data_IF_377907686264
#
_entry.id   IF_377907686264
#
_cell.length_a   1.000
_cell.length_b   1.000
_cell.length_c   1.000
_cell.angle_alpha   90.00
_cell.angle_beta   90.00
_cell.angle_gamma   90.00
#
_symmetry.space_group_name_H-M   'P 1'
#
loop_
_entity.id
_entity.type
_entity.pdbx_description
1 polymer ?
#
# COMPACT_ATOMS: atom_id res chain seq x y z
N UNK A 1 18.04 -7.05 -17.65
CA UNK A 1 18.68 -6.05 -16.65
C UNK A 1 18.01 -5.52 -15.58
N UNK A 2 18.54 -6.07 -14.74
CA UNK A 2 17.85 -5.37 -13.27
C UNK A 2 18.56 -4.11 -12.72
N UNK A 3 17.50 -2.75 -13.13
CA UNK A 3 17.96 -1.34 -12.51
C UNK A 3 17.89 -1.26 -11.36
N UNK A 4 19.24 -0.87 -11.26
CA UNK A 4 20.25 -0.73 -9.92
C UNK A 4 19.01 0.04 -8.81
N UNK A 5 18.31 -1.37 -8.40
CA UNK A 5 17.34 -0.27 -6.97
C UNK A 5 18.35 -0.24 -6.06
N UNK A 6 18.37 0.76 -5.38
CA UNK A 6 19.33 1.53 -4.34
C UNK A 6 18.42 1.10 -3.17
N UNK A 7 18.77 0.21 -2.39
CA UNK A 7 18.73 -0.92 -1.00
C UNK A 7 18.87 0.37 0.18
N UNK A 8 17.63 0.27 0.92
CA UNK A 8 18.00 1.04 2.70
C UNK A 8 17.23 0.25 3.41
N UNK A 9 17.38 -0.18 4.54
CA UNK A 9 16.82 -0.21 6.07
C UNK A 9 16.32 1.17 6.91
N UNK A 10 15.20 1.45 6.46
CA UNK A 10 14.66 2.18 7.18
C UNK A 10 13.37 1.98 8.78
N UNK A 11 13.93 2.80 9.30
CA UNK A 11 12.74 2.52 10.56
C UNK A 11 12.01 3.22 10.73
N UNK A 12 10.59 2.42 10.88
CA UNK A 12 9.25 2.92 10.62
C UNK A 12 8.31 3.18 12.01
N UNK A 13 8.87 2.41 13.07
CA UNK A 13 8.26 3.06 14.27
C UNK A 13 9.03 1.90 15.38
N UNK A 14 9.04 1.89 16.45
CA UNK A 14 9.96 1.12 17.31
C UNK A 14 9.71 -0.26 17.04
N UNK A 15 11.24 -0.72 16.71
CA UNK A 15 10.99 -2.27 17.00
C UNK A 15 10.91 -2.46 15.51
N UNK A 16 10.37 -1.79 14.50
CA UNK A 16 9.18 -2.08 13.10
C UNK A 16 9.95 -1.32 11.94
N UNK A 17 11.95 -2.14 11.33
CA UNK A 17 11.95 -1.58 10.20
C UNK A 17 11.15 -2.05 8.50
N UNK A 18 11.88 -1.37 7.58
CA UNK A 18 11.41 -1.59 6.37
C UNK A 18 12.33 -1.96 5.90
N UNK A 19 12.56 -2.79 4.53
CA UNK A 19 13.38 -2.72 3.97
C UNK A 19 12.56 -1.64 2.29
N UNK A 20 13.59 -0.81 2.40
CA UNK A 20 12.86 0.53 1.29
C UNK A 20 13.96 0.30 0.14
N UNK A 21 13.82 0.13 -1.37
CA UNK A 21 14.36 -0.11 -2.36
C UNK A 21 13.77 1.20 -3.79
N UNK A 22 14.56 2.02 -4.25
CA UNK A 22 14.00 3.14 -4.72
C UNK A 22 15.36 3.17 -5.72
N UNK A 23 14.57 3.77 -7.35
CA UNK A 23 15.57 4.26 -8.42
C UNK A 23 14.12 5.20 -8.63
N UNK A 24 14.78 5.92 -10.22
CA UNK A 24 13.75 6.79 -10.83
C UNK A 24 12.63 6.31 -10.99
N UNK A 25 11.34 7.23 -9.66
CA UNK A 25 10.07 6.99 -10.52
C UNK A 25 9.88 5.46 -9.89
N UNK A 26 10.36 5.03 -9.13
CA UNK A 26 9.84 3.69 -8.53
C UNK A 26 10.23 3.04 -6.69
N UNK A 27 9.72 3.14 -6.16
CA UNK A 27 9.66 2.63 -4.56
C UNK A 27 8.97 1.52 -4.46
N UNK A 28 9.90 0.43 -3.56
CA UNK A 28 9.62 -0.79 -2.95
C UNK A 28 9.67 -0.77 -1.71
N UNK A 29 8.60 -1.19 -0.66
CA UNK A 29 8.87 -1.18 0.57
C UNK A 29 8.46 -2.81 1.16
N UNK A 30 9.63 -3.54 1.55
CA UNK A 30 9.45 -5.00 2.11
C UNK A 30 9.00 -4.48 3.77
N UNK A 31 7.86 -4.98 4.22
CA UNK A 31 7.87 -4.41 6.02
C UNK A 31 6.86 -5.75 6.87
N UNK A 32 7.28 -6.02 7.86
CA UNK A 32 6.44 -6.72 8.54
C UNK A 32 5.61 -5.84 9.07
N UNK A 33 4.05 -5.51 8.35
CA UNK A 33 3.15 -4.52 8.72
C UNK A 33 2.68 -5.04 10.49
N UNK A 34 2.78 -3.93 11.46
CA UNK A 34 2.20 -3.90 12.12
C UNK A 34 1.13 -2.60 12.32
N UNK A 35 0.07 -2.79 13.30
CA UNK A 35 -1.53 -1.90 12.92
C UNK A 35 -0.37 -0.11 13.08
N UNK A 36 0.93 -0.18 14.27
CA UNK A 36 1.42 1.14 14.60
C UNK A 36 2.24 1.71 12.78
N UNK A 37 3.05 0.20 12.39
CA UNK A 37 4.07 0.69 11.34
C UNK A 37 2.82 1.42 10.09
N UNK A 38 1.59 1.45 9.92
CA UNK A 38 1.16 2.13 8.83
C UNK A 38 1.33 3.24 8.80
N UNK A 39 1.07 4.11 9.31
CA UNK A 39 1.90 5.77 9.59
C UNK A 39 3.24 5.76 9.12
N UNK A 40 4.13 5.09 9.73
CA UNK A 40 5.75 5.44 8.90
C UNK A 40 5.41 4.78 7.16
N UNK A 41 4.75 3.58 6.88
CA UNK A 41 4.44 3.73 5.30
C UNK A 41 3.90 4.59 4.76
N UNK A 42 3.17 5.21 5.20
CA UNK A 42 2.33 6.47 4.78
C UNK A 42 3.61 7.69 4.57
N UNK A 43 4.28 8.10 5.44
CA UNK A 43 5.30 8.81 5.60
C UNK A 43 6.46 8.44 4.57
N UNK A 44 6.60 7.80 4.32
CA UNK A 44 7.10 7.06 2.90
C UNK A 44 6.55 7.12 1.55
N UNK A 45 5.41 6.49 1.79
CA UNK A 45 4.85 7.25 0.32
C UNK A 45 5.01 8.79 0.27
N UNK A 46 4.29 9.22 1.28
CA UNK A 46 4.59 10.47 0.91
C UNK A 46 5.43 11.36 0.83
N UNK A 47 6.85 11.06 1.03
CA UNK A 47 8.35 11.35 0.97
C UNK A 47 8.45 11.03 -0.49
N UNK A 48 8.26 9.48 -0.86
CA UNK A 48 8.25 9.42 -2.03
C UNK A 48 7.72 9.86 -3.74
N UNK A 49 6.04 10.73 -3.19
CA UNK A 49 5.31 11.69 -3.93
C UNK A 49 5.82 12.81 -4.18
N UNK A 50 6.56 13.62 -3.29
CA UNK A 50 7.40 14.76 -2.98
C UNK A 50 8.69 14.68 -3.43
N UNK A 51 9.56 13.64 -3.94
CA UNK A 51 10.53 13.36 -4.49
C UNK A 51 10.44 13.40 -5.71
N UNK A 52 9.50 13.00 -6.49
CA UNK A 52 8.71 12.90 -7.62
C UNK A 52 8.21 14.26 -8.26
N UNK A 53 7.64 15.06 -7.68
CA UNK A 53 7.12 16.24 -7.71
C UNK A 53 5.73 15.89 -8.08
N UNK A 54 4.78 14.69 -7.18
CA UNK A 54 3.69 14.61 -7.40
C UNK A 54 2.83 15.13 -6.25
N UNK A 55 2.63 16.26 -5.82
CA UNK A 55 2.11 16.38 -4.08
C UNK A 55 1.19 16.84 -4.20
N UNK A 56 -0.09 16.80 -5.02
CA UNK A 56 -1.25 17.41 -5.34
C UNK A 56 -2.21 15.44 -5.86
N UNK A 57 -1.20 14.59 -5.58
CA UNK A 57 -1.47 13.18 -5.38
C UNK A 57 -1.67 13.01 -3.64
N UNK A 58 -0.70 13.77 -3.22
CA UNK A 58 -0.79 13.16 -1.89
C UNK A 58 -2.00 12.54 -0.91
N UNK A 59 -2.77 12.90 -0.61
CA UNK A 59 -4.14 12.77 -0.07
C UNK A 59 -4.65 11.45 -0.19
N UNK A 60 -5.18 11.51 -1.99
CA UNK A 60 -5.52 10.28 -2.51
C UNK A 60 -4.99 9.18 -2.49
N UNK A 61 -3.42 8.92 -2.76
CA UNK A 61 -2.19 8.23 -2.50
C UNK A 61 -2.26 7.53 -0.97
N UNK A 62 -1.51 8.58 0.09
CA UNK A 62 -1.82 8.23 1.18
C UNK A 62 -2.67 7.93 1.73
N UNK A 63 -4.20 8.12 1.69
CA UNK A 63 -5.32 7.58 2.16
C UNK A 63 -5.16 5.92 1.47
N UNK A 64 -5.44 6.05 0.11
CA UNK A 64 -5.60 4.71 -0.40
C UNK A 64 -4.62 3.39 -0.13
N UNK A 65 -3.57 3.78 0.18
CA UNK A 65 -2.29 3.05 0.39
C UNK A 65 -2.59 2.62 2.59
N UNK A 66 -3.22 3.67 3.23
CA UNK A 66 -3.12 3.49 4.45
C UNK A 66 -4.65 2.32 4.76
N UNK A 67 -5.78 2.32 3.55
CA UNK A 67 -7.09 1.63 3.79
C UNK A 67 -6.34 0.29 3.70
N UNK A 68 -5.67 -0.20 2.22
CA UNK A 68 -4.75 -1.14 1.58
C UNK A 68 -4.13 -2.03 3.03
N UNK A 69 -3.36 -1.15 3.26
CA UNK A 69 -2.50 -1.66 4.74
C UNK A 69 -3.05 -2.17 5.69
N UNK A 70 -4.34 -1.64 5.93
CA UNK A 70 -5.03 -1.76 7.05
C UNK A 70 -5.74 -3.03 6.73
N UNK A 71 -6.43 -3.42 5.92
CA UNK A 71 -7.08 -4.79 5.22
C UNK A 71 -5.99 -5.81 5.28
N UNK A 72 -4.74 -5.63 4.83
CA UNK A 72 -3.82 -6.56 4.28
C UNK A 72 -3.79 -6.85 6.12
N UNK A 73 -3.46 -5.72 7.09
CA UNK A 73 -3.20 -6.24 8.76
C UNK A 73 -4.11 -6.95 9.17
N UNK A 74 -5.69 -6.48 9.05
CA UNK A 74 -6.79 -7.10 9.34
C UNK A 74 -7.23 -8.50 8.59
N UNK A 75 -6.91 -8.31 7.51
CA UNK A 75 -7.23 -10.19 7.04
C UNK A 75 -6.48 -10.80 6.56
N UNK A 76 -5.11 -10.53 6.36
CA UNK A 76 -4.09 -11.56 6.62
C UNK A 76 -3.05 -11.79 7.77
N UNK A 77 -3.43 -11.40 8.62
CA UNK A 77 -2.59 -11.54 9.88
C UNK A 77 -3.55 -13.01 10.13
N UNK A 78 -3.09 -13.98 10.72
CA UNK A 78 -3.41 -14.67 11.77
C UNK A 78 -3.69 -14.51 13.05
N UNK A 79 -4.36 -15.12 14.07
CA UNK A 79 -4.53 -14.40 15.12
C UNK A 79 -3.84 -14.53 16.44
N UNK A 80 -2.54 -15.39 16.29
CA UNK A 80 -1.67 -15.47 16.93
C UNK A 80 -0.41 -14.44 16.51
N UNK A 81 -0.43 -13.88 15.41
CA UNK A 81 0.48 -13.31 14.89
C UNK A 81 0.35 -11.66 14.98
N UNK A 82 1.65 -11.00 15.14
CA UNK A 82 1.53 -9.46 15.60
C UNK A 82 2.00 -8.67 14.28
N UNK A 83 2.49 -9.11 13.47
CA UNK A 83 2.51 -8.76 12.12
C UNK A 83 2.67 -9.77 10.86
N UNK A 84 2.07 -9.11 9.94
CA UNK A 84 2.10 -9.45 8.28
C UNK A 84 3.48 -8.95 7.21
N UNK A 85 3.56 -10.13 6.71
CA UNK A 85 4.66 -9.40 5.39
C UNK A 85 4.01 -9.22 4.42
N UNK A 86 4.27 -7.97 4.32
CA UNK A 86 3.43 -7.26 3.42
C UNK A 86 4.93 -6.03 2.46
N UNK A 87 4.38 -6.31 1.22
CA UNK A 87 4.98 -5.66 0.23
C UNK A 87 4.16 -4.28 -0.53
N UNK A 88 4.94 -2.73 -0.30
CA UNK A 88 4.31 -1.65 -1.14
C UNK A 88 5.17 -1.43 -2.38
N UNK A 89 4.46 -1.46 -3.11
CA UNK A 89 5.16 -0.98 -4.70
C UNK A 89 4.29 0.41 -5.35
N UNK A 90 5.49 1.44 -5.13
CA UNK A 90 4.92 2.59 -5.71
C UNK A 90 5.94 2.98 -7.56
N UNK A 91 5.01 3.11 -8.60
CA UNK A 91 5.32 3.36 -9.51
C UNK A 91 4.84 4.62 -10.24
N UNK A 92 5.66 5.73 -10.51
CA UNK A 92 5.47 6.81 -10.98
C UNK A 92 4.87 6.22 -12.55
N UNK A 93 3.39 6.50 -13.03
CA UNK A 93 3.46 6.80 -14.41
C UNK A 93 3.18 8.18 -14.96
N UNK A 94 3.50 8.07 -16.25
CA UNK A 94 3.38 9.50 -16.80
C UNK A 94 2.18 10.08 -17.00
N UNK A 95 1.14 9.73 -16.10
CA UNK A 95 -0.34 10.68 -16.02
C UNK A 95 -0.80 10.20 -14.36
N UNK A 96 0.20 10.23 -13.84
CA UNK A 96 0.47 10.07 -12.02
C UNK A 96 0.82 9.33 -11.56
N UNK A 97 0.51 7.66 -10.50
CA UNK A 97 0.69 6.80 -9.60
C UNK A 97 0.31 5.62 -9.67
N UNK A 98 1.14 4.53 -9.90
CA UNK A 98 0.40 2.79 -9.59
C UNK A 98 1.01 2.91 -7.97
N UNK A 99 -0.10 2.39 -7.27
CA UNK A 99 -0.05 1.85 -6.16
C UNK A 99 -0.22 0.23 -5.97
N UNK A 100 0.35 -0.55 -5.34
CA UNK A 100 0.13 -1.87 -5.17
C UNK A 100 0.83 -2.27 -3.64
N UNK A 101 -0.31 -3.31 -3.17
CA UNK A 101 0.04 -3.97 -1.87
C UNK A 101 -0.20 -5.45 -2.02
N UNK A 102 1.05 -5.96 -1.83
CA UNK A 102 1.14 -7.76 -1.82
C UNK A 102 1.12 -8.23 -0.28
N UNK A 103 0.39 -9.28 0.29
CA UNK A 103 0.25 -9.86 1.01
C UNK A 103 -0.37 -11.57 1.32
N UNK A 104 0.13 -12.06 2.05
CA UNK A 104 0.22 -13.97 2.07
C UNK A 104 -1.17 -14.42 1.81
N UNK A 105 -1.79 -13.50 2.15
CA UNK A 105 -3.50 -14.02 1.97
C UNK A 105 -4.16 -14.18 1.06
N UNK A 106 -4.30 -15.59 0.71
CA UNK A 106 -4.69 -15.33 -0.37
C UNK A 106 -6.50 -15.23 -0.81
N UNK A 107 -7.41 -15.37 -0.06
CA UNK A 107 -8.71 -14.54 -0.01
C UNK A 107 -8.43 -13.24 -0.45
N UNK A 108 -8.71 -12.44 -1.48
CA UNK A 108 -9.48 -11.46 -2.65
C UNK A 108 -9.88 -10.53 -1.66
N UNK A 109 -9.91 -9.20 -1.28
CA UNK A 109 -10.65 -8.34 -0.67
C UNK A 109 -12.17 -8.30 -1.93
N UNK A 110 -13.47 -9.17 -0.66
CA UNK A 110 -14.47 -8.73 -0.92
C UNK A 110 -15.39 -7.76 -0.81
N UNK A 111 -16.27 -6.61 -1.62
CA UNK A 111 -16.78 -5.90 -1.39
C UNK A 111 -18.09 -6.42 -0.47
N UNK A 112 -17.48 -6.17 1.26
CA UNK A 112 -18.35 -6.36 2.55
C UNK A 112 -19.36 -5.35 2.27
N UNK A 113 -20.56 -4.63 1.95
CA UNK A 113 -21.43 -3.90 2.29
C UNK A 113 -21.35 -4.25 4.00
N UNK A 114 -20.78 -2.99 4.05
CA UNK A 114 -20.63 -2.64 5.95
C UNK A 114 -22.07 -2.28 6.40
N UNK A 115 -22.37 -2.95 7.43
CA UNK A 115 -23.78 -2.82 8.38
C UNK A 115 -22.99 -1.15 8.58
N UNK A 116 -24.19 -0.55 9.44
CA UNK A 116 -24.07 0.72 9.93
C UNK A 116 -23.20 0.61 11.15
N UNK A 117 -22.52 -0.19 11.63
CA UNK A 117 -21.66 -0.45 12.63
C UNK A 117 -20.22 -1.24 12.69
N UNK A 118 -20.15 -1.59 11.24
CA UNK A 118 -19.18 -2.37 10.91
C UNK A 118 -18.11 -2.03 10.03
N UNK A 119 -16.89 -0.99 10.50
CA UNK A 119 -15.88 -0.09 9.84
C UNK A 119 -15.25 -1.39 8.79
N UNK A 120 -15.46 -2.70 8.69
CA UNK A 120 -14.74 -3.67 7.70
C UNK A 120 -15.27 -3.82 6.29
N UNK A 121 -15.98 -2.75 6.17
CA UNK A 121 -16.29 -2.95 4.86
C UNK A 121 -16.20 -1.28 3.89
N UNK A 122 -15.82 -0.08 4.88
CA UNK A 122 -15.50 1.05 3.72
C UNK A 122 -14.36 1.57 3.37
N UNK A 123 -13.28 0.95 3.61
CA UNK A 123 -11.73 0.89 2.89
C UNK A 123 -12.44 0.39 1.34
N UNK A 124 -12.46 -0.38 1.13
CA UNK A 124 -13.07 -1.27 -0.66
C UNK A 124 -13.70 0.30 -1.22
N UNK A 125 -14.30 0.57 -0.58
CA UNK A 125 -15.72 2.14 -0.62
C UNK A 125 -14.67 3.12 -0.78
N UNK A 126 -13.69 3.65 0.03
CA UNK A 126 -12.76 4.04 -0.10
C UNK A 126 -12.09 4.59 -1.40
N UNK A 127 -11.26 3.36 -1.63
CA UNK A 127 -10.03 3.22 -2.80
C UNK A 127 -10.88 3.37 -3.59
N UNK A 128 -12.07 2.64 -4.09
CA UNK A 128 -13.04 3.12 -5.53
C UNK A 128 -13.38 4.49 -5.76
N UNK A 129 -13.32 5.11 -4.78
CA UNK A 129 -13.65 6.38 -4.78
C UNK A 129 -11.92 7.55 -4.70
N UNK A 130 -11.53 6.74 -4.55
CA UNK A 130 -10.30 7.61 -4.33
C UNK A 130 -9.16 7.63 -5.56
N UNK A 131 -9.22 6.18 -6.87
CA UNK A 131 -8.43 6.15 -7.65
C UNK A 131 -9.23 5.69 -8.78
N UNK A 132 -8.56 6.41 -10.04
CA UNK A 132 -9.10 5.84 -11.19
C UNK A 132 -9.39 4.50 -11.65
N UNK A 133 -8.39 3.83 -10.91
CA UNK A 133 -8.75 1.88 -11.68
C UNK A 133 -8.01 1.67 -10.30
N UNK A 134 -8.88 0.48 -9.86
CA UNK A 134 -8.31 -0.68 -8.98
C UNK A 134 -8.67 -1.87 -9.42
N UNK A 135 -7.84 -2.75 -8.39
CA UNK A 135 -8.13 -3.98 -9.20
C UNK A 135 -7.65 -5.14 -7.62
N UNK A 136 -7.52 -6.95 -8.28
CA UNK A 136 -6.87 -7.47 -7.42
C UNK A 136 -6.51 -8.38 -7.82
N UNK A 137 -5.07 -9.21 -7.63
CA UNK A 137 -4.99 -10.87 -8.59
C UNK A 137 -4.67 -11.59 -7.15
N UNK A 138 -4.67 -12.72 -7.50
CA UNK A 138 -4.20 -13.92 -7.27
C UNK A 138 -2.89 -14.05 -7.46
N UNK A 139 -2.11 -14.32 -6.32
CA UNK A 139 -0.41 -14.73 -6.95
C UNK A 139 -0.29 -16.17 -6.74
N UNK A 140 0.84 -16.64 -6.76
CA UNK A 140 1.19 -17.81 -6.53
C UNK A 140 1.67 -17.81 -4.76
N UNK A 141 1.58 -16.67 -4.41
CA UNK A 141 1.98 -16.87 -2.65
C UNK A 141 1.21 -15.80 -2.20
N UNK A 142 0.12 -15.59 -2.38
CA UNK A 142 -0.78 -14.35 -1.70
C UNK A 142 -1.54 -13.98 -2.73
N UNK A 143 -2.02 -12.37 -2.80
CA UNK A 143 -2.92 -11.63 -3.64
C UNK A 143 -1.59 -10.12 -3.69
N UNK A 144 -1.99 -9.34 -4.18
CA UNK A 144 -2.22 -8.45 -5.17
C UNK A 144 -2.90 -6.79 -5.10
N UNK A 145 -3.49 -6.20 -4.01
CA UNK A 145 -4.21 -5.39 -4.55
C UNK A 145 -3.34 -4.01 -5.06
N UNK A 146 -4.47 -3.12 -6.07
CA UNK A 146 -3.38 -2.28 -6.90
C UNK A 146 -4.72 -1.55 -7.15
N UNK A 147 -4.66 -0.17 -6.76
CA UNK A 147 -5.28 1.49 -7.36
C UNK A 147 -3.67 2.47 -8.72
N UNK A 148 -4.25 2.52 -9.22
CA UNK A 148 -3.85 3.72 -10.07
C UNK A 148 -4.77 4.93 -10.00
N UNK A 149 -3.81 5.86 -9.45
CA UNK A 149 -4.18 7.28 -9.21
C UNK A 149 -3.66 8.49 -10.44
N UNK A 150 -4.45 8.89 -10.85
CA UNK A 150 -3.98 9.96 -12.10
C UNK A 150 -3.81 11.86 -11.68
N UNK A 151 -3.71 12.24 -12.39
CA UNK A 151 -3.61 13.68 -12.16
C UNK A 151 -4.77 13.80 -12.28
N UNK A 152 -5.28 15.31 -11.74
CA UNK A 152 -6.97 15.71 -11.77
C UNK A 152 -6.90 16.25 -12.96
N UNK A 153 -7.89 15.99 -14.26
CA UNK A 153 -7.73 16.90 -15.51
C UNK A 153 -8.06 18.16 -15.41
#
# INVERSE_FOLDING_TARGET
MKADLMEAQQPITEGTSSTVRTRSGACEIDIALTAAAVSGVRDLVRACLRLWGLTELDWRVTLTVSELLTNAFQHARKEHESSVPVKVVLTRTPDGVFLCVSDPHPRLPAPVLAGDNDEGGRGLVLIKKLSDRYGCSSTAHGKDVWATILHSA
#
